data_IF_356003623267
#
_entry.id   IF_356003623267
#
_cell.length_a   1.000
_cell.length_b   1.000
_cell.length_c   1.000
_cell.angle_alpha   90.00
_cell.angle_beta   90.00
_cell.angle_gamma   90.00
#
_symmetry.space_group_name_H-M   'P 1'
#
loop_
_entity.id
_entity.type
_entity.pdbx_description
1 polymer ?
#
# COMPACT_ATOMS: atom_id res chain seq x y z
N UNK A 1 -8.65 6.74 -19.20
CA UNK A 1 -8.98 8.27 -19.61
C UNK A 1 -7.65 9.56 -19.23
N UNK A 2 -7.63 10.32 -20.05
CA UNK A 2 -6.74 10.96 -20.02
C UNK A 2 -7.19 12.23 -20.68
N UNK A 3 -6.99 13.38 -19.88
CA UNK A 3 -7.80 14.51 -20.09
C UNK A 3 -6.55 15.88 -20.12
N UNK A 4 -6.80 16.73 -20.95
CA UNK A 4 -6.07 18.07 -20.95
C UNK A 4 -6.78 19.27 -20.42
N UNK A 5 -6.17 20.10 -19.82
CA UNK A 5 -6.93 21.30 -19.32
C UNK A 5 -5.72 22.66 -19.45
N UNK A 6 -6.29 23.28 -20.74
CA UNK A 6 -5.63 24.49 -20.46
C UNK A 6 -5.98 25.22 -19.89
N UNK A 7 -4.82 26.01 -18.91
CA UNK A 7 -4.93 27.11 -17.84
C UNK A 7 -5.16 29.00 -18.48
N UNK A 8 -5.59 29.41 -18.10
CA UNK A 8 -5.65 30.82 -19.02
C UNK A 8 -4.57 31.73 -19.18
N UNK A 9 -3.19 31.26 -18.46
CA UNK A 9 -2.13 31.54 -18.11
C UNK A 9 -1.10 30.90 -19.14
N UNK A 10 -1.99 30.04 -20.09
CA UNK A 10 -1.13 28.62 -21.49
C UNK A 10 -0.38 27.40 -20.69
N UNK A 11 -0.48 27.98 -19.44
CA UNK A 11 0.12 26.23 -18.73
C UNK A 11 -1.30 24.97 -19.15
N UNK A 12 -0.67 23.89 -18.75
CA UNK A 12 -1.58 23.11 -19.21
C UNK A 12 -1.65 21.77 -17.33
N UNK A 13 -2.46 21.51 -17.36
CA UNK A 13 -3.34 20.62 -16.45
C UNK A 13 -3.28 18.76 -17.12
N UNK A 14 -2.45 17.63 -17.06
CA UNK A 14 -2.64 16.78 -17.62
C UNK A 14 -3.19 15.58 -16.22
N UNK A 15 -4.67 15.26 -16.10
CA UNK A 15 -5.57 14.45 -15.39
C UNK A 15 -5.51 12.89 -16.39
N UNK A 16 -4.95 11.64 -15.33
CA UNK A 16 -5.05 10.65 -15.77
C UNK A 16 -5.80 9.41 -14.75
N UNK A 17 -7.16 8.68 -15.00
CA UNK A 17 -7.35 7.80 -14.38
C UNK A 17 -7.21 6.27 -15.10
N UNK A 18 -6.96 5.42 -14.08
CA UNK A 18 -6.61 4.44 -14.67
C UNK A 18 -7.64 3.49 -13.93
N UNK A 19 -8.04 2.36 -14.35
CA UNK A 19 -8.38 1.11 -13.57
C UNK A 19 -7.41 0.18 -12.39
N UNK A 20 -7.93 0.30 -11.26
CA UNK A 20 -6.89 -0.20 -10.91
C UNK A 20 -6.69 -1.43 -10.61
N UNK A 21 -7.67 -2.32 -11.03
CA UNK A 21 -7.55 -3.83 -11.65
C UNK A 21 -6.81 -3.69 -12.52
N UNK A 22 -6.27 -3.81 -13.30
CA UNK A 22 -5.44 -3.65 -14.53
C UNK A 22 -4.10 -3.61 -14.13
N UNK A 23 -3.56 -2.35 -13.39
CA UNK A 23 -2.38 -1.55 -13.74
C UNK A 23 -2.24 -1.45 -11.99
N UNK A 24 -1.22 -0.92 -11.41
CA UNK A 24 -0.84 -0.27 -10.18
C UNK A 24 -0.08 1.19 -10.47
N UNK A 25 0.37 1.67 -9.64
CA UNK A 25 0.94 3.29 -9.25
C UNK A 25 2.33 3.00 -10.48
N UNK A 26 3.08 1.96 -9.93
CA UNK A 26 4.12 1.76 -10.97
C UNK A 26 4.48 1.37 -12.52
N UNK A 27 3.52 1.10 -12.57
CA UNK A 27 2.96 0.98 -14.24
C UNK A 27 2.09 1.99 -14.93
N UNK A 28 1.17 2.99 -13.56
CA UNK A 28 0.90 4.04 -14.10
C UNK A 28 2.00 4.99 -14.63
N UNK A 29 2.84 5.17 -13.38
CA UNK A 29 3.85 5.85 -14.14
C UNK A 29 4.86 5.94 -15.14
N UNK A 30 5.02 4.51 -15.26
CA UNK A 30 5.78 4.11 -16.66
C UNK A 30 4.89 4.24 -17.67
N UNK A 31 3.76 4.71 -17.73
CA UNK A 31 2.79 4.31 -19.12
C UNK A 31 2.88 6.51 -18.80
N UNK A 32 2.88 7.39 -17.81
CA UNK A 32 2.99 8.70 -18.22
C UNK A 32 4.63 8.78 -18.76
N UNK A 33 5.69 7.98 -18.25
CA UNK A 33 6.94 8.59 -19.02
C UNK A 33 6.98 8.10 -20.07
N UNK A 34 6.59 7.03 -20.49
CA UNK A 34 6.44 6.09 -21.76
C UNK A 34 6.07 7.54 -23.08
N UNK A 35 4.30 7.84 -22.61
CA UNK A 35 3.59 8.82 -23.28
C UNK A 35 4.83 10.29 -23.40
N UNK A 36 5.47 10.56 -22.23
CA UNK A 36 5.87 11.86 -22.71
C UNK A 36 7.32 11.89 -23.60
N UNK A 37 8.32 10.33 -23.33
CA UNK A 37 9.14 9.98 -24.58
C UNK A 37 8.23 9.71 -25.81
N UNK A 38 7.02 9.01 -26.26
CA UNK A 38 6.83 9.56 -27.87
C UNK A 38 6.52 10.91 -27.91
N UNK A 39 5.79 10.91 -27.12
CA UNK A 39 5.24 12.87 -27.02
C UNK A 39 6.37 14.04 -28.23
N UNK A 40 7.61 13.28 -27.87
CA UNK A 40 8.99 13.77 -27.66
C UNK A 40 9.75 12.78 -28.92
N UNK A 41 8.91 11.95 -29.63
CA UNK A 41 9.68 11.02 -30.53
C UNK A 41 10.99 11.18 -29.94
N UNK A 42 10.94 10.89 -28.73
CA UNK A 42 12.16 9.77 -28.32
C UNK A 42 12.05 8.26 -28.39
N UNK A 43 13.06 7.28 -28.12
CA UNK A 43 12.78 6.13 -28.11
C UNK A 43 12.08 5.59 -26.78
N UNK A 44 11.36 4.56 -26.05
CA UNK A 44 10.71 3.87 -24.91
C UNK A 44 12.18 3.54 -24.48
N UNK A 45 12.34 4.29 -22.99
CA UNK A 45 13.47 3.59 -22.07
C UNK A 45 12.68 2.95 -21.80
N UNK A 46 11.40 2.24 -21.48
CA UNK A 46 11.49 1.06 -21.49
C UNK A 46 10.44 0.13 -22.22
N UNK A 47 10.26 -0.95 -22.43
CA UNK A 47 9.47 -1.60 -23.04
C UNK A 47 8.36 -2.37 -21.91
N UNK A 48 7.10 -2.02 -22.11
CA UNK A 48 6.19 -2.73 -21.03
C UNK A 48 5.77 -3.89 -21.41
N UNK A 49 6.23 -5.40 -20.37
CA UNK A 49 5.92 -6.70 -20.65
C UNK A 49 4.33 -7.17 -20.47
N UNK A 50 3.72 -7.95 -20.78
CA UNK A 50 2.36 -7.91 -20.71
C UNK A 50 2.36 -10.36 -20.59
N UNK A 51 3.76 -10.46 -20.32
CA UNK A 51 4.20 -12.12 -20.14
C UNK A 51 3.71 -12.21 -18.72
N UNK A 52 2.43 -12.90 -18.48
CA UNK A 52 1.85 -13.09 -17.43
C UNK A 52 2.27 -14.36 -16.30
N UNK A 53 3.41 -15.17 -17.12
CA UNK A 53 3.66 -16.14 -16.93
C UNK A 53 4.87 -15.81 -15.65
N UNK A 54 5.35 -14.70 -16.06
CA UNK A 54 6.30 -14.34 -14.73
C UNK A 54 5.74 -14.41 -13.19
N UNK A 55 4.44 -13.93 -13.09
CA UNK A 55 3.62 -14.38 -11.98
C UNK A 55 2.85 -15.80 -12.34
N UNK A 56 3.70 -16.86 -12.35
CA UNK A 56 2.65 -18.22 -12.00
C UNK A 56 2.96 -18.91 -11.07
N UNK A 57 1.67 -19.46 -10.76
CA UNK A 57 1.84 -20.09 -9.48
C UNK A 57 2.58 -21.28 -9.33
N UNK A 58 3.14 -21.90 -8.32
CA UNK A 58 4.10 -22.91 -7.91
C UNK A 58 2.89 -24.35 -7.68
N UNK A 59 3.90 -25.56 -8.05
CA UNK A 59 3.28 -26.89 -8.77
C UNK A 59 3.81 -27.85 -7.38
N UNK A 60 3.01 -27.86 -6.48
CA UNK A 60 2.04 -27.60 -5.74
C UNK A 60 1.77 -26.46 -5.55
N UNK A 61 0.98 -25.79 -5.57
CA UNK A 61 0.71 -24.21 -4.65
C UNK A 61 0.69 -24.28 -3.05
N UNK A 62 1.75 -23.33 -2.54
CA UNK A 62 1.64 -23.43 -0.61
C UNK A 62 1.79 -21.86 -0.53
N UNK A 63 0.78 -21.59 0.56
CA UNK A 63 0.88 -20.30 0.81
C UNK A 63 0.92 -19.88 2.66
N UNK A 64 1.20 -19.36 3.29
CA UNK A 64 1.52 -19.14 4.60
C UNK A 64 -0.32 -18.98 4.91
N UNK A 65 -0.71 -19.33 6.32
CA UNK A 65 -2.22 -18.82 6.79
C UNK A 65 -1.74 -17.54 7.15
N UNK A 66 -1.35 -16.79 7.39
CA UNK A 66 -1.48 -15.19 7.40
C UNK A 66 -1.53 -14.34 6.24
N UNK A 67 -1.58 -14.74 5.30
CA UNK A 67 -2.47 -14.55 3.60
C UNK A 67 -4.15 -14.39 4.41
N UNK A 68 -4.43 -15.56 4.58
CA UNK A 68 -5.85 -15.43 5.03
C UNK A 68 -6.26 -14.59 6.43
N UNK A 69 -5.58 -14.48 7.28
CA UNK A 69 -5.53 -12.61 7.74
C UNK A 69 -5.39 -11.83 7.41
N UNK A 70 -4.80 -11.59 6.13
CA UNK A 70 -4.45 -10.48 5.18
C UNK A 70 -5.79 -10.16 4.44
N UNK A 71 -6.18 -11.17 3.52
CA UNK A 71 -6.63 -11.00 2.49
C UNK A 71 -8.55 -11.61 2.87
N UNK A 72 -9.50 -11.47 2.13
CA UNK A 72 -10.60 -12.43 1.94
C UNK A 72 -11.36 -12.24 0.60
N UNK A 73 -11.88 -13.51 -0.11
CA UNK A 73 -12.84 -13.74 -1.01
C UNK A 73 -14.31 -12.77 -0.87
N UNK A 74 -14.55 -11.42 -1.42
CA UNK A 74 -15.45 -10.59 -1.89
C UNK A 74 -17.11 -11.45 -1.61
N UNK A 75 -17.05 -12.43 -1.79
CA UNK A 75 -18.23 -13.16 -1.17
C UNK A 75 -18.51 -13.35 -0.36
N UNK A 76 -17.67 -13.47 0.68
CA UNK A 76 -18.09 -13.85 2.22
C UNK A 76 -17.64 -12.41 2.78
N UNK A 77 -18.14 -11.17 2.53
CA UNK A 77 -18.04 -10.03 3.09
C UNK A 77 -19.44 -9.59 3.14
N UNK A 78 -19.90 -9.07 4.01
CA UNK A 78 -21.45 -8.44 3.95
C UNK A 78 -21.81 -7.76 2.68
N UNK A 79 -22.60 -7.38 2.92
CA UNK A 79 -23.24 -6.43 1.25
C UNK A 79 -23.03 -5.09 1.92
N UNK A 80 -22.46 -3.89 0.73
CA UNK A 80 -22.09 -2.90 1.43
C UNK A 80 -22.96 -2.22 2.13
N UNK A 81 -22.98 -1.27 3.44
CA UNK A 81 -24.03 -0.65 3.94
C UNK A 81 -24.74 0.52 2.86
N UNK A 82 -25.92 0.96 2.99
CA UNK A 82 -25.90 2.24 2.65
C UNK A 82 -25.24 3.18 2.44
N UNK A 83 -24.97 4.52 1.52
CA UNK A 83 -24.73 5.98 2.36
C UNK A 83 -25.53 6.54 3.24
N UNK A 84 -25.04 6.30 4.71
CA UNK A 84 -25.54 6.92 5.33
C UNK A 84 -26.01 8.68 5.27
N UNK A 85 -26.92 9.58 5.62
CA UNK A 85 -27.14 10.77 5.47
C UNK A 85 -26.34 11.10 6.51
N UNK A 86 -25.84 12.62 5.98
CA UNK A 86 -24.57 12.53 7.02
C UNK A 86 -23.11 12.31 7.21
N UNK A 87 -22.78 11.22 6.58
CA UNK A 87 -21.41 10.62 6.20
C UNK A 87 -20.43 12.01 6.36
N UNK A 88 -19.65 11.65 6.93
CA UNK A 88 -18.36 12.42 6.66
C UNK A 88 -17.77 13.33 5.20
N UNK A 89 -17.58 14.31 5.32
CA UNK A 89 -17.08 14.70 3.75
C UNK A 89 -15.44 14.78 3.91
N UNK A 90 -15.01 13.48 2.78
CA UNK A 90 -13.77 13.29 3.08
C UNK A 90 -12.69 14.63 1.93
N UNK A 91 -11.94 14.84 3.00
CA UNK A 91 -11.24 16.48 2.52
C UNK A 91 -10.02 15.74 1.94
N UNK A 92 -9.11 15.93 1.23
CA UNK A 92 -8.18 15.72 0.41
C UNK A 92 -7.18 17.10 0.82
N UNK A 93 -5.93 16.45 1.70
CA UNK A 93 -5.07 17.68 2.08
C UNK A 93 -3.79 17.68 1.66
N UNK A 94 -2.87 18.36 1.30
CA UNK A 94 -1.44 17.97 1.10
C UNK A 94 -1.06 18.58 2.32
N UNK A 95 0.31 18.16 3.06
CA UNK A 95 1.15 18.42 4.42
C UNK A 95 2.51 18.51 3.60
N UNK A 96 2.63 19.20 3.72
CA UNK A 96 4.87 19.01 3.75
C UNK A 96 5.16 19.04 5.23
N UNK A 97 6.61 18.00 5.02
CA UNK A 97 7.16 17.65 6.00
C UNK A 97 8.79 17.82 5.68
N UNK A 98 9.57 19.01 6.49
CA UNK A 98 10.51 19.35 5.96
C UNK A 98 11.64 18.09 6.64
N UNK A 99 13.00 17.39 5.40
CA UNK A 99 13.87 16.70 5.76
C UNK A 99 14.01 16.44 7.87
N UNK A 100 14.48 17.93 8.42
CA UNK A 100 14.70 17.70 9.63
C UNK A 100 13.56 17.27 10.38
N UNK A 101 12.12 17.51 9.83
CA UNK A 101 11.25 17.05 10.82
C UNK A 101 11.17 15.12 10.52
N UNK A 102 11.39 15.27 9.46
CA UNK A 102 11.56 13.31 9.37
C UNK A 102 12.29 12.53 9.69
N UNK A 103 14.06 13.67 9.67
CA UNK A 103 14.90 13.13 10.74
C UNK A 103 14.39 12.96 12.20
N UNK A 104 13.74 13.66 12.60
CA UNK A 104 13.49 13.61 13.97
C UNK A 104 12.46 12.19 14.22
N UNK A 105 11.55 12.34 13.33
CA UNK A 105 10.49 11.53 13.22
C UNK A 105 11.73 9.96 13.35
N UNK A 106 12.19 9.70 12.36
CA UNK A 106 13.06 8.73 12.36
C UNK A 106 13.97 8.04 13.57
N UNK A 107 14.54 8.95 14.31
CA UNK A 107 15.29 9.14 15.54
C UNK A 107 14.34 9.04 16.79
N UNK A 108 13.16 9.47 17.16
CA UNK A 108 12.03 8.46 17.95
C UNK A 108 11.98 7.54 17.92
N UNK A 109 11.40 7.03 16.44
CA UNK A 109 11.10 5.49 15.91
C UNK A 109 11.86 4.77 16.17
N UNK A 110 13.51 5.23 16.13
CA UNK A 110 14.36 4.30 16.33
C UNK A 110 14.83 4.47 17.76
N UNK A 111 14.49 5.50 18.53
CA UNK A 111 14.49 5.13 19.72
C UNK A 111 14.90 3.70 20.90
N UNK A 112 15.84 3.05 21.30
CA UNK A 112 15.96 1.88 22.05
C UNK A 112 15.94 0.64 21.61
N UNK A 113 15.93 1.06 19.82
CA UNK A 113 16.55 -0.66 18.79
C UNK A 113 17.55 -0.74 18.61
N UNK A 114 18.23 -1.84 17.87
CA UNK A 114 19.26 -2.12 17.46
C UNK A 114 19.49 -2.00 15.60
N UNK A 115 18.27 -1.10 15.22
CA UNK A 115 18.54 -0.99 13.56
C UNK A 115 17.43 0.24 13.38
N UNK A 116 17.95 1.44 12.93
CA UNK A 116 17.64 2.66 12.22
C UNK A 116 16.56 2.28 11.51
N UNK A 117 14.84 2.89 11.74
CA UNK A 117 13.73 2.70 11.01
C UNK A 117 14.11 3.52 9.70
N UNK A 118 13.13 2.81 8.41
CA UNK A 118 12.97 3.46 6.86
C UNK A 118 12.39 5.03 7.89
N UNK A 119 12.52 5.93 6.42
CA UNK A 119 11.82 6.72 6.61
C UNK A 119 10.07 6.92 6.22
N UNK A 120 9.82 6.03 5.68
CA UNK A 120 8.37 4.90 5.25
C UNK A 120 8.24 4.84 6.56
N UNK A 121 8.39 3.80 7.58
CA UNK A 121 8.02 3.84 8.65
C UNK A 121 7.91 4.36 9.64
N UNK A 122 8.93 5.44 9.73
CA UNK A 122 9.04 6.39 11.25
C UNK A 122 7.72 7.37 10.83
N UNK A 123 7.73 7.88 9.01
CA UNK A 123 6.42 8.78 9.00
C UNK A 123 5.03 8.20 9.00
N UNK A 124 5.01 6.59 8.52
CA UNK A 124 3.94 5.87 8.48
C UNK A 124 3.34 5.81 10.26
N UNK A 125 4.34 5.67 10.92
CA UNK A 125 4.18 5.23 12.40
C UNK A 125 3.21 6.55 13.47
N UNK A 126 4.31 7.63 12.98
CA UNK A 126 3.59 8.99 13.30
C UNK A 126 2.63 9.52 12.81
N UNK A 127 1.93 9.19 11.78
CA UNK A 127 0.43 9.39 11.09
C UNK A 127 -0.08 8.32 11.76
N UNK A 128 0.48 7.26 12.02
CA UNK A 128 -0.84 5.78 13.00
C UNK A 128 -1.21 6.45 14.65
N UNK A 129 0.06 7.29 15.25
CA UNK A 129 -0.15 7.57 16.58
C UNK A 129 -1.80 9.07 15.96
N UNK A 130 -1.46 9.60 14.95
CA UNK A 130 -1.94 10.96 15.12
C UNK A 130 -3.53 10.40 14.59
N UNK A 131 -3.40 9.55 13.53
CA UNK A 131 -4.78 9.58 13.26
C UNK A 131 -5.51 8.93 14.62
N UNK A 132 -5.15 8.11 15.44
CA UNK A 132 -5.32 7.42 16.68
C UNK A 132 -6.18 8.81 17.66
N UNK A 133 -4.76 9.78 17.56
CA UNK A 133 -5.37 10.68 18.49
C UNK A 133 -6.18 11.47 18.26
N UNK A 134 -6.90 11.67 16.67
CA UNK A 134 -7.78 12.18 16.00
C UNK A 134 -9.33 11.68 16.46
N UNK A 135 -8.76 10.37 16.82
CA UNK A 135 -10.21 9.72 16.76
C UNK A 135 -11.49 10.02 17.65
N UNK A 136 -12.67 10.86 16.81
CA UNK A 136 -13.49 11.22 17.77
C UNK A 136 -14.95 10.08 17.83
N UNK A 137 -15.00 9.23 18.99
CA UNK A 137 -15.77 8.00 18.41
C UNK A 137 -16.70 7.80 20.07
N UNK A 138 -17.66 7.35 20.21
CA UNK A 138 -17.90 6.69 21.59
C UNK A 138 -16.97 5.23 21.61
N UNK A 139 -16.40 5.06 23.03
CA UNK A 139 -15.84 4.78 23.58
C UNK A 139 -14.20 4.53 22.33
N UNK A 140 -13.91 5.25 21.43
CA UNK A 140 -13.10 5.08 21.00
C UNK A 140 -11.53 4.54 21.31
N UNK A 141 -11.49 5.12 22.47
CA UNK A 141 -9.95 4.46 23.39
C UNK A 141 -10.30 3.20 23.84
N UNK A 142 -10.84 1.75 23.28
CA UNK A 142 -11.26 0.56 23.07
C UNK A 142 -11.21 -0.17 21.98
N UNK A 143 -11.44 1.22 20.52
CA UNK A 143 -11.51 0.41 19.57
C UNK A 143 -10.12 0.26 18.79
N UNK A 144 -9.76 -0.62 17.82
CA UNK A 144 -8.74 -1.28 16.98
C UNK A 144 -8.54 0.11 16.14
N UNK A 145 -7.74 0.56 15.90
CA UNK A 145 -7.06 1.14 15.20
C UNK A 145 -6.09 0.71 13.93
N UNK A 146 -6.25 0.72 12.64
CA UNK A 146 -5.52 -0.33 11.39
C UNK A 146 -4.55 0.72 10.59
N UNK A 147 -3.86 0.17 10.37
CA UNK A 147 -2.54 0.84 9.56
C UNK A 147 -2.11 -0.13 8.69
N UNK A 148 -2.44 0.10 7.20
CA UNK A 148 -1.49 -0.76 6.22
C UNK A 148 -0.46 -0.05 5.62
N UNK A 149 0.76 -0.51 4.75
CA UNK A 149 1.64 0.04 3.90
C UNK A 149 1.61 -1.15 2.87
N UNK A 150 1.18 -0.12 1.59
CA UNK A 150 1.70 -0.94 0.06
C UNK A 150 2.75 -1.17 -0.11
N UNK A 151 3.29 -2.59 -0.18
CA UNK A 151 4.55 -2.80 -0.79
C UNK A 151 4.48 -3.55 -2.19
N UNK A 152 5.48 -2.78 -3.04
CA UNK A 152 5.74 -3.54 -4.25
C UNK A 152 6.59 -4.81 -4.59
N UNK A 153 6.45 -5.71 -4.95
CA UNK A 153 6.70 -7.33 -4.99
C UNK A 153 7.90 -7.22 -5.99
N UNK A 154 7.75 -6.57 -6.90
CA UNK A 154 8.71 -6.27 -8.53
C UNK A 154 9.80 -7.09 -7.93
N UNK A 155 11.07 -5.90 -6.97
CA UNK A 155 12.07 -6.36 -6.58
C UNK A 155 12.25 -7.47 -5.42
N UNK A 156 11.33 -7.49 -4.94
CA UNK A 156 11.61 -9.34 -4.26
C UNK A 156 10.73 -10.51 -4.77
N UNK A 157 9.87 -10.18 -5.81
CA UNK A 157 10.42 -11.63 -7.04
C UNK A 157 11.51 -11.76 -7.36
N UNK A 158 12.02 -10.53 -7.47
CA UNK A 158 13.65 -10.70 -8.39
C UNK A 158 14.53 -11.18 -8.00
N UNK A 159 14.68 -11.09 -6.51
CA UNK A 159 15.99 -11.95 -5.41
C UNK A 159 16.91 -11.72 -5.90
N UNK A 160 17.58 -10.74 -6.34
CA UNK A 160 18.39 -9.98 -6.83
C UNK A 160 19.05 -10.48 -8.02
N UNK A 161 18.51 -11.11 -8.91
CA UNK A 161 18.79 -11.34 -9.82
C UNK A 161 18.13 -10.78 -11.00
N UNK A 162 19.63 -10.14 -12.02
CA UNK A 162 19.90 -8.78 -12.39
C UNK A 162 18.74 -9.27 -13.76
N UNK A 163 18.98 -10.34 -14.49
CA UNK A 163 18.05 -10.23 -15.24
C UNK A 163 16.35 -10.48 -14.71
N UNK A 164 15.78 -10.99 -13.97
CA UNK A 164 14.59 -10.88 -13.40
C UNK A 164 14.10 -9.91 -12.75
N UNK A 165 14.97 -9.19 -12.46
CA UNK A 165 15.13 -7.81 -12.17
C UNK A 165 14.42 -6.76 -13.28
N UNK A 166 15.45 -6.51 -14.36
CA UNK A 166 15.10 -6.18 -15.70
C UNK A 166 13.34 -6.84 -16.33
N UNK A 167 13.22 -8.00 -16.41
CA UNK A 167 11.39 -8.98 -16.85
C UNK A 167 10.49 -7.95 -15.80
N UNK A 168 11.19 -8.09 -14.40
CA UNK A 168 9.71 -7.34 -13.21
C UNK A 168 9.42 -6.19 -13.05
N UNK A 169 10.41 -4.89 -13.53
CA UNK A 169 10.69 -3.89 -13.93
C UNK A 169 9.70 -3.78 -15.33
N UNK A 170 9.70 -4.52 -15.99
CA UNK A 170 9.39 -4.15 -17.36
C UNK A 170 7.21 -5.03 -17.27
N UNK A 171 7.00 -4.98 -16.26
CA UNK A 171 5.78 -6.18 -15.62
C UNK A 171 4.87 -5.26 -15.93
N UNK A 172 3.20 -5.73 -16.96
CA UNK A 172 2.26 -4.35 -16.61
C UNK A 172 1.07 -5.38 -16.13
N UNK A 173 0.65 -4.94 -14.44
CA UNK A 173 -0.06 -5.36 -14.03
C UNK A 173 0.26 -5.01 -12.46
N UNK A 174 -0.53 -5.52 -11.21
CA UNK A 174 -0.23 -5.36 -10.22
C UNK A 174 0.44 -6.48 -9.92
N UNK A 175 1.29 -5.47 -8.85
CA UNK A 175 2.21 -6.52 -8.17
C UNK A 175 2.31 -5.59 -6.69
N UNK A 176 1.20 -6.51 -5.74
CA UNK A 176 1.39 -5.35 -4.35
C UNK A 176 1.10 -6.20 -3.61
N UNK A 177 1.32 -5.95 -2.24
CA UNK A 177 0.58 -6.36 -1.07
C UNK A 177 0.39 -5.55 -0.37
N UNK A 178 -1.08 -5.65 0.42
CA UNK A 178 -0.79 -4.43 1.78
C UNK A 178 -0.69 -4.84 2.92
N UNK A 179 0.78 -5.43 3.53
CA UNK A 179 0.11 -5.86 5.08
C UNK A 179 -0.05 -4.46 6.22
N UNK A 180 -0.88 -4.90 7.14
CA UNK A 180 -1.38 -4.31 8.05
C UNK A 180 -1.24 -4.11 9.57
N UNK A 181 -1.12 -3.81 10.62
CA UNK A 181 -0.63 -3.60 11.86
C UNK A 181 -2.64 -2.99 12.71
N UNK A 182 -2.75 -4.11 13.77
CA UNK A 182 -3.66 -3.75 14.51
C UNK A 182 -3.00 -3.56 15.88
N UNK A 183 -3.82 -2.12 16.66
CA UNK A 183 -3.63 -1.67 17.63
C UNK A 183 -5.03 -0.81 18.37
N UNK A 184 -4.86 -1.52 19.88
CA UNK A 184 -6.17 -0.24 20.45
C UNK A 184 -5.42 0.92 20.49
N UNK A 185 -6.54 1.71 20.28
CA UNK A 185 -6.42 3.39 20.02
C UNK A 185 -5.53 4.16 21.31
N UNK A 186 -5.79 3.60 22.62
CA UNK A 186 -5.35 4.18 23.60
C UNK A 186 -3.97 3.59 23.72
N UNK A 187 -3.48 2.20 23.25
CA UNK A 187 -1.82 2.10 23.07
C UNK A 187 -0.65 3.19 22.11
N UNK A 188 -1.58 3.24 21.14
CA UNK A 188 -1.29 4.26 20.12
C UNK A 188 -1.27 5.67 20.44
N UNK A 189 -2.35 6.02 21.69
CA UNK A 189 -1.79 7.59 22.25
C UNK A 189 -0.32 7.24 23.50
N UNK A 190 -0.63 6.70 24.23
CA UNK A 190 0.22 6.43 25.69
C UNK A 190 1.72 5.33 24.82
N UNK A 191 2.22 4.65 24.20
CA UNK A 191 3.14 4.30 23.68
C UNK A 191 4.14 4.92 23.19
N UNK A 192 5.76 4.84 23.37
CA UNK A 192 6.45 5.68 22.76
C UNK A 192 6.54 5.59 20.91
N UNK A 193 7.72 6.31 20.21
CA UNK A 193 7.15 6.57 18.62
C UNK A 193 7.98 5.14 18.10
N UNK A 194 8.90 4.70 19.06
CA UNK A 194 10.00 3.52 18.88
C UNK A 194 8.99 2.45 18.97
N UNK A 195 8.00 2.03 20.08
CA UNK A 195 6.87 0.79 20.35
C UNK A 195 5.84 0.46 19.02
N UNK A 196 5.76 1.66 18.41
CA UNK A 196 4.71 1.61 17.46
C UNK A 196 5.61 1.32 16.46
N UNK A 197 6.55 2.11 15.87
CA UNK A 197 7.59 1.52 14.82
C UNK A 197 7.94 0.18 14.91
N UNK A 198 8.00 -0.32 15.97
CA UNK A 198 8.15 -1.90 16.06
C UNK A 198 7.46 -2.47 16.04
N UNK A 199 5.74 -2.20 16.08
CA UNK A 199 4.89 -2.74 15.68
C UNK A 199 4.40 -3.10 14.11
N UNK A 200 5.01 -1.80 13.30
CA UNK A 200 5.08 -1.40 12.06
C UNK A 200 6.30 -2.29 11.36
N UNK A 201 7.47 -1.99 11.63
CA UNK A 201 7.97 -3.22 11.19
C UNK A 201 7.65 -4.81 11.37
N UNK A 202 7.41 -5.00 12.45
CA UNK A 202 7.43 -6.58 12.43
C UNK A 202 6.07 -7.28 11.68
N UNK A 203 5.18 -6.23 10.90
CA UNK A 203 4.46 -6.72 10.19
C UNK A 203 4.89 -6.97 8.73
N UNK A 204 5.24 -5.39 8.27
CA UNK A 204 6.43 -5.05 7.23
C UNK A 204 7.18 -6.11 6.57
N UNK A 205 8.16 -6.48 8.01
CA UNK A 205 9.38 -7.69 7.89
C UNK A 205 9.13 -8.92 7.20
N UNK A 206 7.74 -9.50 7.44
CA UNK A 206 6.96 -10.95 6.79
C UNK A 206 6.75 -10.43 5.60
N UNK A 207 6.31 -9.57 5.58
CA UNK A 207 5.79 -8.84 3.41
C UNK A 207 6.57 -8.55 2.83
N UNK A 208 7.58 -8.23 3.11
CA UNK A 208 8.51 -7.38 2.45
C UNK A 208 9.86 -8.65 1.55
N UNK A 209 9.30 -10.25 1.84
CA UNK A 209 9.66 -11.23 1.48
C UNK A 209 9.95 -11.73 0.11
N UNK A 210 10.48 -12.62 -0.45
CA UNK A 210 10.09 -13.07 -1.87
C UNK A 210 8.70 -14.45 -1.23
N UNK A 211 9.03 -15.03 -0.27
CA UNK A 211 7.91 -16.26 -0.43
C UNK A 211 6.96 -15.69 0.01
N UNK A 212 6.32 -14.39 0.51
CA UNK A 212 5.08 -14.07 0.84
C UNK A 212 4.86 -13.64 -0.35
N UNK A 213 5.43 -12.84 -1.57
CA UNK A 213 5.25 -12.78 -2.43
C UNK A 213 4.48 -13.76 -3.40
N UNK A 214 5.26 -15.20 -3.70
CA UNK A 214 5.06 -16.00 -4.02
C UNK A 214 3.90 -16.99 -3.26
N UNK A 215 3.65 -17.08 -1.68
CA UNK A 215 2.56 -17.60 -1.24
C UNK A 215 1.23 -16.35 -1.75
N UNK A 216 1.76 -14.83 -1.89
CA UNK A 216 0.18 -14.46 -2.23
C UNK A 216 -0.13 -14.53 -4.08
N UNK A 217 0.51 -15.27 -4.35
CA UNK A 217 0.39 -15.44 -5.96
C UNK A 217 -0.09 -17.38 -5.97
N UNK A 218 0.37 -18.04 -5.03
CA UNK A 218 -0.68 -19.07 -4.58
C UNK A 218 -2.17 -19.02 -4.47
N UNK A 219 -2.02 -18.23 -3.30
CA UNK A 219 -3.19 -17.91 -2.84
C UNK A 219 -4.33 -17.32 -3.51
N UNK A 220 -4.07 -16.16 -4.37
CA UNK A 220 -4.68 -15.95 -5.48
C UNK A 220 -5.33 -17.03 -6.49
N UNK A 221 -4.15 -17.80 -6.85
CA UNK A 221 -4.65 -18.88 -7.72
C UNK A 221 -5.46 -20.17 -6.92
N UNK A 222 -4.95 -19.87 -5.44
CA UNK A 222 -6.55 -20.87 -4.89
C UNK A 222 -7.82 -20.38 -5.17
N UNK A 223 -7.83 -19.11 -4.83
CA UNK A 223 -8.99 -18.90 -4.88
C UNK A 223 -9.70 -17.84 -6.28
N UNK A 224 -9.19 -18.24 -7.12
CA UNK A 224 -9.66 -17.62 -8.16
C UNK A 224 -11.30 -18.70 -8.57
N UNK A 225 -12.13 -17.98 -9.57
CA UNK A 225 -12.28 -16.89 -9.70
C UNK A 225 -12.58 -15.77 -9.26
N UNK A 226 -12.82 -15.84 -7.65
CA UNK A 226 -13.02 -14.89 -7.17
C UNK A 226 -12.42 -13.93 -6.95
N UNK A 227 -12.85 -12.54 -6.90
CA UNK A 227 -12.06 -11.36 -6.07
C UNK A 227 -11.83 -11.49 -5.56
N UNK A 228 -10.89 -11.31 -4.46
CA UNK A 228 -10.60 -10.63 -2.98
C UNK A 228 -10.02 -9.45 -2.90
N UNK A 229 -10.33 -9.02 -1.41
CA UNK A 229 -9.89 -7.73 -0.79
C UNK A 229 -8.99 -7.78 0.12
N UNK A 230 -7.80 -6.83 0.45
CA UNK A 230 -7.26 -6.46 1.81
C UNK A 230 -8.17 -6.24 3.12
N UNK A 231 -8.03 -7.65 3.98
CA UNK A 231 -9.34 -6.91 5.31
C UNK A 231 -9.31 -5.54 6.03
N UNK A 232 -7.96 -4.80 5.72
CA UNK A 232 -7.85 -3.41 6.03
C UNK A 232 -9.01 -2.79 5.34
N UNK A 233 -9.76 -2.98 4.47
CA UNK A 233 -10.48 -2.48 3.42
C UNK A 233 -11.97 -2.64 4.25
N UNK A 234 -12.20 -4.01 5.26
CA UNK A 234 -13.14 -3.94 5.97
C UNK A 234 -13.47 -3.21 7.06
N UNK A 235 -14.65 -2.95 7.65
CA UNK A 235 -14.68 -2.46 8.96
C UNK A 235 -15.95 -3.31 9.75
N UNK A 236 -15.68 -3.46 10.76
CA UNK A 236 -16.14 -4.79 11.83
C UNK A 236 -17.06 -3.85 12.86
N UNK A 237 -17.56 -4.09 13.54
CA UNK A 237 -18.19 -3.05 14.79
C UNK A 237 -17.05 -2.55 16.08
N UNK A 238 -16.16 -3.47 16.18
CA UNK A 238 -14.88 -3.38 16.91
C UNK A 238 -14.03 -2.11 16.22
N UNK A 239 -14.22 -1.92 15.13
CA UNK A 239 -13.24 -1.64 14.40
C UNK A 239 -13.22 0.35 14.54
N UNK A 240 -12.08 1.25 15.07
CA UNK A 240 -11.86 2.85 15.01
C UNK A 240 -11.32 2.77 13.06
N UNK A 241 -10.26 4.15 13.47
CA UNK A 241 -9.88 4.42 11.82
C UNK A 241 -9.16 3.09 11.39
N UNK A 242 -8.87 2.84 9.95
CA UNK A 242 -8.24 2.43 9.22
C UNK A 242 -7.96 3.45 8.32
N UNK A 243 -6.52 3.27 7.66
CA UNK A 243 -5.89 3.82 6.52
C UNK A 243 -4.87 3.31 6.10
N UNK A 244 -4.33 3.06 4.56
CA UNK A 244 -3.18 2.35 3.75
C UNK A 244 -2.16 3.70 3.44
N UNK A 245 -0.78 3.46 3.87
CA UNK A 245 0.31 4.46 3.53
C UNK A 245 0.15 3.85 1.64
N UNK A 246 1.10 4.76 0.80
CA UNK A 246 1.70 4.34 -0.06
C UNK A 246 2.96 5.51 -0.13
N UNK A 247 4.38 4.81 -0.87
CA UNK A 247 4.87 5.69 -1.75
C UNK A 247 4.55 5.42 -3.27
N UNK A 248 4.47 6.46 -4.04
CA UNK A 248 4.57 6.31 -5.15
C UNK A 248 5.52 6.32 -5.66
#
# INVERSE_FOLDING_TARGET
>A
MVDVTELKCGGAVVGCAFDHRIADAYYANLFIVSWAEMAQSKPLSVIPSFRRSLLNPRRPGSYHPSLDEMYVPISALPPPKAPQPGADHLISRLYYVSAEQLSLLQTLASSGGIRKRTKLESFSTFLWKMVAKSAVMENANKKICKMGIVVDGRGRLSSGDEDKTALMATYFGNVLSIPFGEKIIDDLKEQPLSWVADAVHDYLERAVTKEHFLGLIDWVEAHRPEPALAKIYCSDSSDGPAFVVSSG
#
